data_IF_005544614629
#
_entry.id   IF_005544614629
#
_cell.length_a   1.000
_cell.length_b   1.000
_cell.length_c   1.000
_cell.angle_alpha   90.00
_cell.angle_beta   90.00
_cell.angle_gamma   90.00
#
_symmetry.space_group_name_H-M   'P 1'
#
loop_
_entity.id
_entity.type
_entity.pdbx_description
1 polymer ?
#
# COMPACT_ATOMS: atom_id res chain seq x y z
N UNK A 1 34.23 -26.55 -10.69
CA UNK A 1 33.78 -26.28 -9.27
C UNK A 1 34.37 -24.93 -8.97
N UNK A 2 35.30 -23.86 -9.01
CA UNK A 2 35.53 -22.36 -8.11
C UNK A 2 34.70 -21.31 -9.30
N UNK A 3 34.79 -21.52 -10.50
CA UNK A 3 33.49 -20.95 -10.91
C UNK A 3 32.10 -20.80 -10.84
N UNK A 4 31.44 -22.19 -10.80
CA UNK A 4 30.07 -21.88 -10.27
C UNK A 4 29.88 -21.52 -8.96
N UNK A 5 30.78 -21.39 -8.06
CA UNK A 5 30.74 -20.46 -6.77
C UNK A 5 30.89 -18.95 -6.93
N UNK A 6 31.51 -18.83 -7.79
CA UNK A 6 31.79 -17.43 -8.18
C UNK A 6 30.38 -17.00 -8.64
N UNK A 7 29.40 -17.80 -9.85
CA UNK A 7 28.62 -17.10 -10.20
C UNK A 7 27.42 -17.34 -9.14
N UNK A 8 27.62 -17.89 -8.00
CA UNK A 8 26.59 -18.09 -6.86
C UNK A 8 26.32 -16.94 -5.59
N UNK A 9 27.91 -16.67 -5.73
CA UNK A 9 28.26 -15.19 -4.87
C UNK A 9 27.36 -13.97 -5.80
N UNK A 10 27.53 -13.74 -7.18
CA UNK A 10 27.51 -12.46 -7.74
C UNK A 10 26.14 -13.01 -7.69
N UNK A 11 25.10 -13.68 -7.35
CA UNK A 11 23.29 -13.91 -7.38
C UNK A 11 23.49 -13.28 -6.10
N UNK A 12 23.92 -13.01 -5.32
CA UNK A 12 23.43 -13.15 -4.33
C UNK A 12 23.60 -11.07 -3.67
N UNK A 13 24.72 -10.67 -4.57
CA UNK A 13 24.80 -9.56 -4.16
C UNK A 13 24.30 -8.38 -5.14
N UNK A 14 23.67 -8.84 -5.65
CA UNK A 14 22.38 -8.14 -6.95
C UNK A 14 21.10 -8.62 -6.51
N UNK A 15 20.72 -7.22 -5.67
CA UNK A 15 19.16 -7.17 -5.53
C UNK A 15 18.48 -6.76 -6.66
N UNK A 16 17.89 -7.69 -7.42
CA UNK A 16 17.23 -7.22 -8.48
C UNK A 16 16.11 -6.32 -7.58
N UNK A 17 15.64 -5.81 -8.48
CA UNK A 17 13.62 -5.22 -7.20
C UNK A 17 13.16 -6.29 -7.45
N UNK A 18 12.11 -6.63 -6.62
CA UNK A 18 11.55 -7.44 -7.01
C UNK A 18 10.74 -6.90 -7.79
N UNK A 19 10.22 -8.03 -9.14
CA UNK A 19 9.16 -8.09 -10.01
C UNK A 19 7.83 -7.89 -9.51
N UNK A 20 7.56 -6.78 -9.73
CA UNK A 20 5.89 -6.19 -9.34
C UNK A 20 5.17 -6.39 -10.20
N UNK A 21 4.97 -7.97 -10.20
CA UNK A 21 4.03 -8.54 -11.31
C UNK A 21 2.75 -8.23 -10.76
N UNK A 22 1.94 -7.42 -11.60
CA UNK A 22 0.53 -7.64 -11.41
C UNK A 22 -0.16 -9.05 -11.48
N UNK A 23 -1.21 -9.11 -10.35
CA UNK A 23 -1.97 -10.50 -11.12
C UNK A 23 -2.72 -10.33 -12.13
N UNK A 24 -2.67 -10.90 -12.79
CA UNK A 24 -3.98 -11.08 -13.64
C UNK A 24 -3.99 -12.87 -14.41
N UNK A 25 -5.55 -13.38 -13.45
CA UNK A 25 -5.43 -14.62 -13.73
C UNK A 25 -6.10 -15.67 -15.32
N UNK A 26 -6.27 -14.52 -16.01
CA UNK A 26 -7.08 -15.00 -17.30
C UNK A 26 -5.73 -14.30 -18.21
N UNK A 27 -4.23 -13.55 -17.76
CA UNK A 27 -3.50 -12.91 -18.36
C UNK A 27 -2.77 -14.07 -19.34
N UNK A 28 -2.21 -14.38 -20.63
CA UNK A 28 -1.04 -14.66 -21.31
C UNK A 28 -0.04 -14.60 -20.87
N UNK A 29 1.05 -15.36 -20.80
CA UNK A 29 2.43 -14.67 -20.34
C UNK A 29 2.94 -14.03 -21.68
N UNK A 30 2.47 -13.55 -22.87
CA UNK A 30 2.35 -12.56 -23.18
C UNK A 30 1.92 -10.74 -23.65
N UNK A 31 3.12 -10.14 -23.21
CA UNK A 31 3.17 -8.93 -23.52
C UNK A 31 3.92 -7.69 -22.57
N UNK A 32 5.44 -8.29 -22.54
CA UNK A 32 6.43 -7.07 -21.37
C UNK A 32 6.12 -5.75 -22.61
N UNK A 33 4.84 -4.94 -21.90
CA UNK A 33 4.48 -3.43 -22.25
C UNK A 33 4.99 -2.79 -21.61
N UNK A 34 6.52 -2.76 -22.30
CA UNK A 34 7.06 -1.64 -21.91
C UNK A 34 6.58 0.57 -21.81
N UNK A 35 6.04 0.81 -20.60
CA UNK A 35 5.66 1.60 -20.85
C UNK A 35 6.22 3.14 -20.48
N UNK A 36 6.43 4.22 -22.07
CA UNK A 36 7.24 4.40 -21.35
C UNK A 36 6.85 6.16 -20.83
N UNK A 37 6.93 6.31 -19.57
CA UNK A 37 6.94 7.95 -19.15
C UNK A 37 8.01 8.42 -18.89
N UNK A 38 8.15 9.95 -19.53
CA UNK A 38 8.94 10.53 -19.56
C UNK A 38 10.64 10.70 -18.71
N UNK A 39 10.65 10.38 -17.37
CA UNK A 39 11.21 9.82 -16.43
C UNK A 39 12.03 8.72 -15.27
N UNK A 40 11.05 7.74 -16.30
CA UNK A 40 11.41 6.50 -15.21
C UNK A 40 11.46 5.32 -16.21
N UNK A 41 12.11 4.37 -16.30
CA UNK A 41 11.56 3.29 -17.24
C UNK A 41 11.18 1.99 -15.84
N UNK A 42 10.02 2.07 -15.55
CA UNK A 42 8.80 1.04 -15.50
C UNK A 42 8.46 -0.23 -15.97
N UNK A 43 9.12 -1.56 -15.91
CA UNK A 43 8.19 -2.52 -16.45
C UNK A 43 7.37 -2.84 -15.91
N UNK A 44 6.60 -2.58 -16.39
CA UNK A 44 4.78 -3.33 -16.16
C UNK A 44 5.01 -4.57 -16.27
N UNK A 45 4.91 -5.60 -15.62
CA UNK A 45 4.68 -6.71 -15.99
C UNK A 45 3.71 -7.54 -15.70
N UNK A 46 2.84 -8.20 -16.02
CA UNK A 46 1.82 -8.92 -15.72
C UNK A 46 1.47 -10.37 -15.87
N UNK A 47 1.59 -11.21 -14.89
CA UNK A 47 1.29 -12.71 -14.76
C UNK A 47 0.39 -13.14 -13.88
N UNK A 48 0.10 -14.51 -14.02
CA UNK A 48 -1.21 -15.12 -13.22
C UNK A 48 -0.72 -15.44 -11.56
N UNK A 49 0.72 -15.29 -11.55
CA UNK A 49 1.25 -15.02 -9.62
C UNK A 49 2.05 -13.94 -9.56
N UNK A 50 0.90 -12.88 -10.08
CA UNK A 50 1.27 -11.38 -9.63
C UNK A 50 0.77 -10.72 -8.32
N UNK A 51 1.15 -10.43 -7.43
CA UNK A 51 1.11 -10.08 -5.71
C UNK A 51 0.37 -9.05 -6.25
N UNK A 52 0.74 -7.59 -6.98
CA UNK A 52 0.08 -6.57 -6.93
C UNK A 52 -1.41 -6.98 -7.79
N UNK A 53 -1.95 -6.12 -6.95
CA UNK A 53 -3.93 -6.24 -7.02
C UNK A 53 -4.16 -4.54 -7.53
N UNK A 54 -4.82 -4.40 -8.75
CA UNK A 54 -4.91 -3.16 -9.58
C UNK A 54 -6.13 -3.27 -9.43
N UNK A 55 -7.19 -2.26 -8.93
CA UNK A 55 -8.69 -2.63 -9.39
C UNK A 55 -8.90 -1.68 -9.98
N UNK A 56 -8.43 -0.60 -10.84
CA UNK A 56 -9.03 0.22 -11.22
C UNK A 56 -9.55 1.32 -10.88
N UNK A 57 -10.44 2.18 -11.30
CA UNK A 57 -10.85 3.41 -10.35
C UNK A 57 -11.97 2.90 -9.61
N UNK A 58 -11.51 2.37 -8.33
CA UNK A 58 -12.06 1.98 -7.89
C UNK A 58 -11.79 1.39 -6.41
N UNK A 59 -11.90 2.85 -5.36
CA UNK A 59 -11.57 2.44 -4.20
C UNK A 59 -12.48 1.64 -3.32
N UNK A 60 -13.54 1.44 -3.36
CA UNK A 60 -14.43 0.60 -2.71
C UNK A 60 -13.98 -1.08 -3.49
N UNK A 61 -13.78 -1.34 -4.46
CA UNK A 61 -13.24 -2.51 -4.91
C UNK A 61 -12.35 -2.83 -4.33
N UNK A 62 -11.25 -1.82 -3.96
CA UNK A 62 -9.73 -1.97 -3.80
C UNK A 62 -10.09 -2.18 -2.18
N UNK A 63 -10.61 -1.56 -1.83
CA UNK A 63 -10.90 -1.87 -0.42
C UNK A 63 -11.59 -3.26 0.44
N UNK A 64 -12.85 -3.81 -0.57
CA UNK A 64 -13.26 -4.77 -0.16
C UNK A 64 -12.00 -6.11 -0.37
N UNK A 65 -11.08 -5.85 -1.41
CA UNK A 65 -10.11 -7.00 -1.92
C UNK A 65 -8.83 -6.59 -0.26
N UNK A 66 -8.63 -5.59 0.07
CA UNK A 66 -8.01 -5.37 1.09
C UNK A 66 -8.57 -6.04 2.48
N UNK A 67 -9.81 -5.72 2.49
CA UNK A 67 -10.46 -6.59 3.55
C UNK A 67 -10.57 -8.17 3.67
N UNK A 68 -10.61 -8.27 2.62
CA UNK A 68 -10.83 -9.75 2.48
C UNK A 68 -9.51 -10.60 2.92
N UNK A 69 -8.15 -9.24 1.95
CA UNK A 69 -6.72 -10.01 2.30
C UNK A 69 -6.45 -9.68 3.87
N UNK A 70 -7.04 -8.61 4.99
CA UNK A 70 -6.66 -8.29 6.23
C UNK A 70 -7.47 -9.04 6.96
N UNK A 71 -8.47 -10.41 6.72
CA UNK A 71 -9.10 -10.59 7.33
C UNK A 71 -9.14 -12.13 6.92
N UNK A 72 -7.69 -12.82 6.33
CA UNK A 72 -7.58 -14.47 5.70
C UNK A 72 -6.91 -14.75 6.56
N UNK A 73 -6.59 -14.10 7.94
CA UNK A 73 -6.17 -15.14 9.17
C UNK A 73 -7.08 -15.93 9.64
N UNK A 74 -8.58 -15.18 9.80
CA UNK A 74 -9.54 -15.69 10.38
C UNK A 74 -10.34 -16.75 9.41
N UNK A 75 -10.41 -16.05 8.36
CA UNK A 75 -11.70 -16.49 6.99
C UNK A 75 -10.89 -17.80 6.19
N UNK A 76 -9.73 -17.60 6.37
CA UNK A 76 -8.97 -18.85 5.20
C UNK A 76 -7.86 -19.79 5.83
N UNK A 77 -7.36 -19.04 6.84
CA UNK A 77 -6.44 -19.73 8.08
C UNK A 77 -4.85 -19.00 7.45
N UNK A 78 -4.74 -18.44 6.57
CA UNK A 78 -3.71 -17.74 5.67
C UNK A 78 -3.70 -16.45 6.00
N UNK A 79 -3.06 -15.93 7.21
CA UNK A 79 -2.68 -14.47 7.08
C UNK A 79 -1.84 -13.94 6.22
N UNK A 80 -2.78 -12.85 5.46
CA UNK A 80 -2.32 -12.14 4.79
C UNK A 80 -1.83 -10.69 5.37
N UNK A 81 -0.79 -9.65 4.90
CA UNK A 81 -0.97 -8.25 5.51
C UNK A 81 -1.14 -7.46 4.26
N UNK A 82 -1.92 -6.77 3.85
CA UNK A 82 -2.55 -5.87 2.69
C UNK A 82 -2.08 -4.05 2.60
N UNK A 83 -1.12 -4.07 2.02
CA UNK A 83 -0.81 -2.47 2.02
C UNK A 83 -1.92 -1.81 0.73
N UNK A 84 -2.53 -1.11 1.39
CA UNK A 84 -3.65 -0.07 -0.17
C UNK A 84 -3.47 0.98 -0.41
N UNK A 85 -2.69 1.51 -1.21
CA UNK A 85 -1.93 3.12 -1.51
C UNK A 85 -3.29 3.27 -2.74
N UNK A 86 -3.20 4.71 -1.93
CA UNK A 86 -4.69 5.26 -3.08
C UNK A 86 -4.49 7.00 -2.60
N UNK A 87 -5.20 8.07 -3.39
CA UNK A 87 -5.30 9.55 -3.64
C UNK A 87 -5.91 9.57 -1.93
N UNK A 88 -5.20 9.95 -0.91
CA UNK A 88 -5.60 10.13 0.69
C UNK A 88 -6.94 10.83 0.81
N UNK A 89 -7.30 11.77 -0.34
CA UNK A 89 -9.11 12.27 -0.38
C UNK A 89 -9.96 11.15 -0.15
N UNK A 90 -9.73 10.02 -1.01
CA UNK A 90 -10.36 8.98 -1.51
C UNK A 90 -10.64 8.08 -0.50
N UNK A 91 -10.06 8.49 0.41
CA UNK A 91 -9.53 7.05 1.37
C UNK A 91 -11.25 7.30 2.25
N UNK A 92 -11.01 7.67 3.48
CA UNK A 92 -12.13 7.92 4.76
C UNK A 92 -13.39 8.44 4.09
N UNK A 93 -13.23 9.68 3.07
CA UNK A 93 -14.29 10.68 2.68
C UNK A 93 -14.93 10.24 1.74
N UNK A 94 -14.52 9.05 0.79
CA UNK A 94 -15.09 8.63 0.13
C UNK A 94 -15.64 6.85 0.91
N UNK A 95 -15.17 6.39 0.87
CA UNK A 95 -15.54 4.74 1.14
C UNK A 95 -15.19 4.79 3.08
N UNK A 96 -15.57 5.60 3.86
CA UNK A 96 -15.49 5.47 5.57
C UNK A 96 -16.25 4.21 6.00
N UNK A 97 -17.88 4.52 5.17
CA UNK A 97 -18.07 3.15 5.95
C UNK A 97 -18.05 1.95 5.68
N UNK A 98 -16.97 1.18 4.30
CA UNK A 98 -16.45 0.38 4.40
C UNK A 98 -15.14 -0.01 5.07
N UNK A 99 -14.49 1.36 5.47
CA UNK A 99 -13.16 1.29 6.73
C UNK A 99 -13.96 1.23 8.07
N UNK A 100 -15.10 1.22 8.44
CA UNK A 100 -15.91 1.10 9.31
C UNK A 100 -16.21 -0.18 9.46
N UNK A 101 -17.16 -0.79 8.53
CA UNK A 101 -17.20 -2.03 8.51
C UNK A 101 -15.51 -2.83 9.13
N UNK A 102 -14.37 -2.97 7.82
CA UNK A 102 -13.24 -3.47 8.02
C UNK A 102 -13.11 -3.42 9.71
N UNK A 103 -12.90 -2.44 10.48
CA UNK A 103 -12.80 -2.60 11.70
C UNK A 103 -13.77 -3.48 12.48
N UNK A 104 -14.82 -3.97 12.07
CA UNK A 104 -16.02 -4.35 12.78
C UNK A 104 -15.80 -6.19 12.22
N UNK A 105 -15.02 -6.41 11.15
CA UNK A 105 -14.33 -7.53 10.88
C UNK A 105 -13.43 -7.63 10.66
N UNK A 106 -13.02 -7.01 11.73
CA UNK A 106 -11.26 -7.07 12.22
C UNK A 106 -10.11 -7.24 11.78
N UNK A 107 -10.62 -6.69 10.46
CA UNK A 107 -9.13 -6.00 9.61
C UNK A 107 -7.80 -6.19 9.85
N UNK A 108 -6.64 -6.61 9.56
CA UNK A 108 -5.41 -5.84 9.63
C UNK A 108 -4.48 -5.57 8.92
N UNK A 109 -4.18 -4.49 8.86
CA UNK A 109 -3.14 -3.97 7.27
C UNK A 109 -2.64 -2.65 7.62
N UNK A 110 -2.46 -2.02 5.87
CA UNK A 110 -2.38 -0.43 6.00
C UNK A 110 -2.79 -0.41 4.92
N UNK A 111 -3.50 1.32 5.46
CA UNK A 111 -3.79 2.00 4.19
C UNK A 111 -3.08 3.45 4.13
N UNK A 112 -3.15 3.32 2.89
CA UNK A 112 -1.63 4.14 2.45
C UNK A 112 -2.37 5.38 1.91
N UNK A 113 -2.31 6.95 2.95
CA UNK A 113 -3.19 7.71 2.14
C UNK A 113 -2.02 8.39 1.39
N UNK A 114 -1.42 8.52 0.00
CA UNK A 114 -0.99 9.18 -1.02
C UNK A 114 -1.56 10.08 -1.66
N UNK A 115 0.01 11.25 -1.58
CA UNK A 115 -0.60 12.82 -1.93
C UNK A 115 -1.16 13.90 -1.29
N UNK A 116 -0.84 12.45 0.26
CA UNK A 116 -1.66 13.84 1.20
C UNK A 116 -1.19 15.20 1.50
N UNK A 117 -1.34 16.18 2.57
CA UNK A 117 -1.74 17.82 2.59
C UNK A 117 -2.27 18.41 1.51
N UNK A 118 -3.10 19.29 2.10
CA UNK A 118 -4.10 20.19 1.79
C UNK A 118 -2.98 21.04 0.42
N UNK A 119 -1.52 21.62 1.02
CA UNK A 119 -0.79 22.12 0.32
C UNK A 119 0.19 21.70 -0.65
N UNK A 120 0.01 19.99 0.03
CA UNK A 120 1.62 19.25 -0.84
C UNK A 120 0.75 18.93 -2.13
N UNK A 121 -0.30 19.28 -2.50
CA UNK A 121 -0.98 18.19 -4.04
C UNK A 121 -1.51 19.86 -5.02
N UNK A 122 -0.65 21.26 -4.83
CA UNK A 122 -1.23 22.33 -5.35
C UNK A 122 -1.96 22.36 -6.04
N UNK A 123 -1.30 21.44 -7.47
CA UNK A 123 -2.21 21.39 -8.63
C UNK A 123 -3.51 20.78 -9.01
N UNK A 124 -3.90 19.83 -8.24
CA UNK A 124 -4.91 18.83 -8.38
C UNK A 124 -6.40 19.55 -7.98
N UNK A 125 -6.49 20.33 -7.15
CA UNK A 125 -7.33 21.61 -7.26
C UNK A 125 -8.60 20.73 -5.99
N UNK A 126 -9.76 21.52 -5.23
CA UNK A 126 -10.57 21.38 -4.40
C UNK A 126 -10.43 20.15 -4.01
N UNK A 127 -10.71 18.94 -4.90
CA UNK A 127 -11.50 17.49 -4.73
C UNK A 127 -10.59 16.72 -4.44
N UNK A 128 -9.01 17.22 -4.48
CA UNK A 128 -7.89 16.09 -4.41
C UNK A 128 -6.90 17.03 -3.14
N UNK A 129 -6.62 18.03 -2.68
CA UNK A 129 -6.25 18.33 -1.72
C UNK A 129 -6.41 18.08 -0.39
N UNK A 130 -5.76 17.09 0.51
CA UNK A 130 -6.68 16.96 1.69
C UNK A 130 -5.76 17.21 2.26
N UNK A 131 -6.35 17.48 3.64
CA UNK A 131 -6.35 18.21 4.81
C UNK A 131 -7.12 18.12 6.07
N UNK A 132 -8.30 17.00 5.92
CA UNK A 132 -9.07 16.16 6.87
C UNK A 132 -9.13 14.79 6.90
N UNK A 133 -8.42 14.02 6.30
CA UNK A 133 -8.56 12.50 6.10
C UNK A 133 -8.49 12.15 7.47
N UNK A 134 -6.88 12.31 8.16
CA UNK A 134 -6.88 12.01 9.48
C UNK A 134 -7.47 12.60 10.48
N UNK A 135 -8.42 13.55 10.41
CA UNK A 135 -9.76 13.91 11.36
C UNK A 135 -11.05 13.26 10.97
N UNK A 136 -11.03 12.74 9.98
CA UNK A 136 -12.35 11.25 9.94
C UNK A 136 -12.12 10.59 10.32
N UNK A 137 -10.49 9.98 9.91
CA UNK A 137 -9.99 8.40 10.39
C UNK A 137 -9.94 8.38 12.04
N UNK A 138 -9.70 9.35 12.58
CA UNK A 138 -10.25 9.02 14.49
C UNK A 138 -11.39 9.17 14.47
N UNK A 139 -12.17 8.84 14.08
CA UNK A 139 -13.41 8.43 14.23
C UNK A 139 -13.83 7.14 14.84
N UNK A 140 -12.92 6.28 14.09
CA UNK A 140 -12.86 4.68 14.04
C UNK A 140 -11.87 4.27 14.91
N UNK A 141 -12.21 3.31 16.36
CA UNK A 141 -11.78 3.30 17.18
C UNK A 141 -10.42 2.10 16.52
N UNK A 142 -10.77 1.40 15.33
CA UNK A 142 -9.66 0.36 15.12
C UNK A 142 -8.30 1.48 14.50
N UNK A 143 -8.37 2.65 13.62
CA UNK A 143 -7.68 3.33 13.23
C UNK A 143 -6.20 3.91 14.02
N UNK A 144 -5.41 3.46 13.84
CA UNK A 144 -4.11 4.23 13.92
C UNK A 144 -3.55 5.05 12.58
N UNK A 145 -4.14 6.38 13.34
CA UNK A 145 -3.46 7.48 12.05
C UNK A 145 -2.29 8.24 12.49
N UNK A 146 -1.16 8.44 11.39
CA UNK A 146 0.22 8.76 11.64
C UNK A 146 0.59 9.68 10.86
N UNK A 147 1.49 10.66 10.64
CA UNK A 147 1.62 11.69 9.78
C UNK A 147 2.98 12.13 9.92
N UNK A 148 3.59 11.05 9.09
CA UNK A 148 5.49 11.42 9.41
C UNK A 148 5.89 11.72 8.31
N UNK A 149 6.48 13.05 8.33
CA UNK A 149 7.71 13.71 7.71
C UNK A 149 8.66 13.17 7.06
N UNK A 150 9.67 12.36 7.66
CA UNK A 150 10.21 11.42 7.18
C UNK A 150 10.30 9.74 7.06
N UNK A 151 10.96 9.36 6.01
CA UNK A 151 11.12 8.12 5.66
C UNK A 151 11.86 6.94 6.07
N UNK A 152 12.61 7.47 7.57
CA UNK A 152 12.57 6.56 8.65
C UNK A 152 11.17 6.14 9.74
N UNK A 153 10.72 7.57 9.65
CA UNK A 153 9.29 7.30 10.31
C UNK A 153 9.06 6.54 9.79
N UNK A 154 8.31 6.37 8.63
CA UNK A 154 7.57 5.53 7.79
C UNK A 154 8.31 3.88 8.62
N UNK A 155 9.53 3.79 8.12
CA UNK A 155 10.04 2.24 8.04
C UNK A 155 9.40 1.95 9.72
N UNK A 156 9.74 2.84 10.42
CA UNK A 156 9.30 2.76 12.53
C UNK A 156 8.16 2.70 12.48
N UNK A 157 7.41 3.01 11.76
CA UNK A 157 5.84 3.02 11.86
C UNK A 157 5.05 1.49 11.11
N UNK A 158 6.05 1.32 10.03
CA UNK A 158 5.63 -0.39 9.55
C UNK A 158 5.96 -1.42 10.53
N UNK A 159 7.22 -1.27 10.90
CA UNK A 159 7.77 -2.32 11.86
C UNK A 159 6.52 -2.29 13.21
N UNK A 160 6.46 -1.20 13.57
CA UNK A 160 5.32 -1.40 15.10
C UNK A 160 4.32 -1.83 14.66
N UNK A 161 3.64 -1.37 13.06
CA UNK A 161 2.26 -1.98 13.30
C UNK A 161 2.13 -3.13 12.98
N UNK A 162 3.26 -3.87 12.39
CA UNK A 162 3.40 -5.31 12.11
C UNK A 162 3.17 -5.81 13.44
N UNK A 163 4.01 -5.63 14.18
CA UNK A 163 4.78 -6.21 15.73
C UNK A 163 2.87 -6.07 16.86
N UNK A 164 2.32 -4.63 16.66
CA UNK A 164 1.10 -4.65 17.22
C UNK A 164 0.23 -5.49 16.69
N UNK A 165 -0.16 -6.15 15.34
CA UNK A 165 -0.87 -6.63 14.74
C UNK A 165 -0.70 -8.12 14.62
N UNK A 166 0.49 -8.45 14.57
CA UNK A 166 1.15 -9.74 14.77
C UNK A 166 1.77 -10.39 15.83
N UNK A 167 2.09 -9.44 16.55
CA UNK A 167 3.28 -10.11 17.53
C UNK A 167 2.43 -9.93 18.37
N UNK A 168 1.18 -8.78 19.05
CA UNK A 168 1.07 -8.62 20.12
C UNK A 168 -0.74 -8.99 19.56
N UNK A 169 -1.42 -9.90 18.64
CA UNK A 169 -2.72 -10.20 18.61
C UNK A 169 -3.06 -8.73 18.28
N UNK A 170 -3.31 -7.92 17.95
CA UNK A 170 -4.39 -6.57 17.81
C UNK A 170 -5.04 -6.41 15.88
N UNK A 171 -5.87 -6.10 16.84
CA UNK A 171 -6.95 -5.76 15.36
C UNK A 171 -7.17 -4.26 15.12
N UNK A 172 -6.31 -4.07 14.50
CA UNK A 172 -5.52 -2.33 13.67
C UNK A 172 -5.84 -1.92 12.27
N UNK A 173 -5.99 -1.05 12.26
CA UNK A 173 -5.77 -0.67 10.79
C UNK A 173 -4.85 0.27 11.00
N UNK A 174 -3.86 0.84 10.35
CA UNK A 174 -2.96 1.23 10.52
C UNK A 174 -3.32 2.47 8.71
N UNK A 175 -3.21 3.60 9.38
CA UNK A 175 -3.34 4.71 8.36
C UNK A 175 -2.03 5.69 8.50
N UNK A 176 -1.68 6.22 7.20
CA UNK A 176 -0.27 6.54 7.21
C UNK A 176 -0.47 7.58 6.07
N UNK A 177 -0.58 8.86 6.18
CA UNK A 177 -0.23 10.16 5.24
C UNK A 177 1.09 9.71 4.75
N UNK A 178 0.97 10.09 3.42
CA UNK A 178 2.49 9.86 2.39
C UNK A 178 2.40 11.16 1.63
N UNK A 179 3.11 11.70 1.38
CA UNK A 179 2.94 12.72 1.04
C UNK A 179 4.21 12.81 -0.44
N UNK A 180 3.85 13.63 -1.46
CA UNK A 180 4.45 13.70 -2.91
C UNK A 180 5.43 14.73 -3.03
N UNK A 181 6.18 15.25 -1.85
CA UNK A 181 7.01 16.49 -2.05
C UNK A 181 8.40 16.00 -1.43
N UNK A 182 9.42 16.51 -1.50
CA UNK A 182 10.68 16.29 -1.10
C UNK A 182 10.75 17.34 0.77
N UNK A 183 11.21 16.49 1.27
CA UNK A 183 11.43 17.75 2.66
C UNK A 183 12.40 18.64 2.82
N UNK A 184 12.84 19.34 1.40
CA UNK A 184 13.36 20.52 1.24
C UNK A 184 13.01 21.47 0.35
N UNK A 185 11.89 21.21 0.38
CA UNK A 185 11.32 23.02 -0.28
C UNK A 185 10.32 23.10 0.65
N UNK A 186 10.66 23.82 1.72
CA UNK A 186 9.51 24.56 2.93
C UNK A 186 10.45 26.14 2.89
#
# INVERSE_FOLDING_TARGET
>A
MRAELKKRQERRSGSRPLPSYQHTPHGHRSAQRVSYTHLTLERHVQAPDGQILQEGISEAGALCTWIAAGTSYASQQCPMMPFFIYYSMFGFQRVGDIIWQAADARARGFLLGATAGRTTLNGEGLQHQDGHSLLIGITNPAVIGWDPSFAYEVSYIIEHGIEEMWGKDKDLIYYISLYNEYPGCI
#
